data_IF_098871974732
#
_entry.id   IF_098871974732
#
_cell.length_a   1.000
_cell.length_b   1.000
_cell.length_c   1.000
_cell.angle_alpha   90.00
_cell.angle_beta   90.00
_cell.angle_gamma   90.00
#
_symmetry.space_group_name_H-M   'P 1'
#
loop_
_entity.id
_entity.type
_entity.pdbx_description
1 polymer ?
#
# COMPACT_ATOMS: atom_id res chain seq x y z
N UNK A 1 -6.68 -2.57 -26.66
CA UNK A 1 -6.56 -3.10 -25.11
C UNK A 1 -7.31 -1.73 -24.69
N UNK A 2 -7.96 -1.92 -23.60
CA UNK A 2 -8.38 -0.45 -23.05
C UNK A 2 -7.07 -0.04 -22.10
N UNK A 3 -6.60 1.02 -22.42
CA UNK A 3 -5.31 1.37 -21.88
C UNK A 3 -5.64 1.81 -20.62
N UNK A 4 -4.73 1.07 -19.71
CA UNK A 4 -4.65 1.45 -18.15
C UNK A 4 -4.04 2.60 -17.89
N UNK A 5 -3.82 3.39 -18.31
CA UNK A 5 -3.06 5.16 -18.64
C UNK A 5 -3.62 5.58 -16.97
N UNK A 6 -4.73 5.24 -16.27
CA UNK A 6 -5.18 5.69 -15.32
C UNK A 6 -3.84 4.84 -13.88
N UNK A 7 -3.98 3.36 -14.10
CA UNK A 7 -2.86 2.57 -13.13
C UNK A 7 -1.53 2.91 -13.45
N UNK A 8 -0.92 2.61 -14.70
CA UNK A 8 0.21 3.66 -15.09
C UNK A 8 0.82 4.70 -14.32
N UNK A 9 -0.20 5.85 -14.33
CA UNK A 9 0.08 7.01 -13.76
C UNK A 9 0.15 6.99 -12.08
N UNK A 10 -1.10 6.40 -11.65
CA UNK A 10 -1.28 6.10 -10.10
C UNK A 10 -0.05 5.24 -9.85
N UNK A 11 0.47 4.06 -10.56
CA UNK A 11 1.56 3.16 -10.41
C UNK A 11 2.78 4.57 -10.14
N UNK A 12 3.36 5.29 -10.76
CA UNK A 12 4.51 6.44 -10.97
C UNK A 12 4.60 7.39 -9.80
N UNK A 13 2.74 7.88 -9.70
CA UNK A 13 2.64 8.81 -8.08
C UNK A 13 3.15 8.03 -7.28
N UNK A 14 2.22 6.77 -6.90
CA UNK A 14 2.76 6.27 -5.39
C UNK A 14 4.54 5.95 -5.52
N UNK A 15 5.28 5.59 -6.79
CA UNK A 15 6.50 5.38 -6.86
C UNK A 15 7.23 6.74 -6.31
N UNK A 16 6.38 7.74 -7.05
CA UNK A 16 7.05 8.89 -6.80
C UNK A 16 7.38 9.58 -5.33
N UNK A 17 6.02 9.22 -4.99
CA UNK A 17 5.54 10.39 -3.74
C UNK A 17 6.18 9.32 -2.45
N UNK A 18 6.29 7.53 -2.47
CA UNK A 18 6.78 7.04 -1.47
C UNK A 18 8.32 7.09 -1.82
N UNK A 19 9.07 7.48 -2.75
CA UNK A 19 10.59 7.49 -2.49
C UNK A 19 10.84 8.77 -2.12
N UNK A 20 10.03 10.07 -2.53
CA UNK A 20 10.11 11.48 -1.36
C UNK A 20 10.16 11.32 -0.14
N UNK A 21 9.10 10.78 0.18
CA UNK A 21 8.72 10.53 1.50
C UNK A 21 9.93 9.56 2.50
N UNK A 22 10.41 8.38 1.98
CA UNK A 22 12.05 7.29 2.37
C UNK A 22 12.94 8.60 2.53
N UNK A 23 13.12 9.46 1.72
CA UNK A 23 14.29 10.54 1.35
C UNK A 23 14.45 11.59 2.41
N UNK A 24 12.81 12.14 2.83
CA UNK A 24 12.28 12.69 3.68
C UNK A 24 12.89 12.32 5.67
N UNK A 25 12.42 10.86 5.10
CA UNK A 25 12.73 10.41 6.65
C UNK A 25 14.10 9.70 7.03
N UNK A 26 15.11 10.05 5.66
CA UNK A 26 16.52 9.14 6.00
C UNK A 26 17.09 11.42 6.00
N UNK A 27 16.30 12.25 6.15
CA UNK A 27 17.68 13.60 6.15
C UNK A 27 16.74 14.56 7.26
N UNK A 28 15.62 13.67 7.77
CA UNK A 28 15.08 14.36 9.53
C UNK A 28 16.03 13.24 10.58
N UNK A 29 16.51 14.92 11.28
CA UNK A 29 17.66 14.55 12.36
C UNK A 29 16.65 13.73 13.68
N UNK A 30 17.29 12.91 14.18
CA UNK A 30 17.06 12.33 15.18
C UNK A 30 16.12 12.03 16.64
N UNK A 31 16.27 14.15 16.69
CA UNK A 31 15.55 14.46 18.02
C UNK A 31 13.89 14.34 18.02
N UNK A 32 13.26 14.09 16.81
CA UNK A 32 11.82 13.71 16.94
C UNK A 32 11.89 12.35 17.25
N UNK A 33 11.02 11.93 18.54
CA UNK A 33 11.03 10.60 18.66
C UNK A 33 10.23 10.30 17.98
N UNK A 34 10.23 8.67 17.57
CA UNK A 34 8.97 8.23 16.72
C UNK A 34 7.97 8.55 17.33
N UNK A 35 7.01 8.82 16.78
CA UNK A 35 5.55 8.51 17.18
C UNK A 35 4.83 7.12 17.24
N UNK A 36 5.62 6.64 16.15
CA UNK A 36 5.58 5.37 15.70
C UNK A 36 5.68 4.25 16.18
N UNK A 37 5.59 3.01 16.06
CA UNK A 37 6.67 1.87 17.17
C UNK A 37 6.93 1.35 15.91
N UNK A 38 8.53 1.01 16.48
CA UNK A 38 9.49 0.78 15.12
C UNK A 38 9.14 -0.20 14.24
N UNK A 39 8.19 -1.47 15.17
CA UNK A 39 8.01 -2.54 14.81
C UNK A 39 7.09 -2.27 13.01
N UNK A 40 6.13 -1.34 13.30
CA UNK A 40 5.36 -1.12 12.71
C UNK A 40 5.79 -0.16 11.50
N UNK A 41 6.83 0.45 11.45
CA UNK A 41 7.80 1.66 11.14
C UNK A 41 8.45 0.09 9.53
N UNK A 42 8.94 -0.68 10.27
CA UNK A 42 9.67 -1.90 9.96
C UNK A 42 8.82 -2.95 8.78
N UNK A 43 7.87 -3.13 9.69
CA UNK A 43 6.38 -3.64 8.63
C UNK A 43 6.10 -2.69 7.42
N UNK A 44 5.54 -1.84 8.00
CA UNK A 44 5.14 -1.01 6.34
C UNK A 44 6.46 -0.13 5.69
N UNK A 45 7.31 -0.44 5.73
CA UNK A 45 8.42 -0.67 4.69
C UNK A 45 8.78 -1.83 4.32
N UNK A 46 8.42 -2.77 4.33
CA UNK A 46 8.84 -4.25 3.67
C UNK A 46 7.48 -4.31 2.93
N UNK A 47 6.57 -3.76 2.94
CA UNK A 47 5.01 -3.66 2.63
C UNK A 47 5.12 -2.64 1.12
N UNK A 48 5.63 -1.57 1.01
CA UNK A 48 5.89 -0.95 0.39
C UNK A 48 6.54 -1.35 -1.22
N UNK A 49 7.41 -1.94 -1.02
CA UNK A 49 7.97 -3.15 -2.44
C UNK A 49 6.83 -3.89 -2.79
N UNK A 50 6.10 -4.67 -2.08
CA UNK A 50 4.88 -5.79 -2.48
C UNK A 50 3.71 -4.51 -2.71
N UNK A 51 3.56 -3.42 -2.35
CA UNK A 51 2.38 -2.74 -2.87
C UNK A 51 3.07 -2.41 -4.17
N UNK A 52 4.01 -1.28 -4.94
CA UNK A 52 4.96 -1.50 -6.21
C UNK A 52 5.04 -2.06 -6.89
N UNK A 53 5.11 -3.69 -6.77
CA UNK A 53 5.61 -4.41 -7.29
C UNK A 53 3.88 -5.07 -7.83
N UNK A 54 2.93 -4.93 -6.53
CA UNK A 54 1.32 -5.45 -6.72
C UNK A 54 1.01 -4.29 -7.86
N UNK A 55 0.55 -2.89 -7.76
CA UNK A 55 0.74 -1.95 -8.88
C UNK A 55 1.50 -2.22 -9.99
N UNK A 56 2.74 -1.98 -10.35
CA UNK A 56 3.27 -2.71 -11.07
C UNK A 56 2.81 -3.90 -12.38
N UNK A 57 2.53 -5.10 -11.48
CA UNK A 57 2.10 -6.39 -12.14
C UNK A 57 0.98 -6.15 -12.62
N UNK A 58 -0.13 -5.11 -11.91
CA UNK A 58 -1.84 -4.56 -12.83
C UNK A 58 -1.64 -3.70 -13.59
N UNK A 59 -0.85 -2.79 -13.55
CA UNK A 59 -0.85 -1.36 -14.62
C UNK A 59 -0.21 -2.38 -15.66
N UNK A 60 0.74 -2.69 -15.85
CA UNK A 60 1.29 -3.33 -16.81
C UNK A 60 0.79 -4.74 -17.17
N UNK A 61 0.14 -5.17 -16.87
CA UNK A 61 -0.49 -6.52 -16.87
C UNK A 61 0.82 -7.58 -17.07
N UNK A 62 1.80 -7.33 -15.65
CA UNK A 62 3.17 -7.86 -16.12
C UNK A 62 3.06 -9.48 -14.86
N UNK A 63 2.72 -10.89 -15.55
CA UNK A 63 2.64 -11.62 -14.95
C UNK A 63 3.76 -12.47 -13.91
N UNK A 64 4.60 -11.54 -13.19
CA UNK A 64 5.72 -12.45 -12.10
C UNK A 64 5.66 -13.75 -11.55
N UNK A 65 6.12 -14.62 -12.23
CA UNK A 65 5.61 -16.03 -12.55
C UNK A 65 5.57 -16.50 -11.10
N UNK A 66 6.40 -16.26 -10.48
CA UNK A 66 6.50 -16.76 -8.85
C UNK A 66 5.20 -16.13 -7.74
N UNK A 67 5.62 -14.88 -7.62
CA UNK A 67 4.41 -14.62 -6.24
C UNK A 67 3.58 -13.96 -6.60
N UNK A 68 3.25 -13.78 -8.19
CA UNK A 68 1.39 -13.68 -8.40
C UNK A 68 0.62 -14.78 -8.55
N UNK A 69 1.16 -15.59 -8.23
CA UNK A 69 0.68 -17.17 -8.96
C UNK A 69 -0.22 -17.23 -7.30
N UNK A 70 0.06 -17.26 -5.65
CA UNK A 70 -0.01 -17.36 -4.89
C UNK A 70 -1.26 -16.48 -4.31
N UNK A 71 -2.65 -16.87 -4.42
CA UNK A 71 -3.76 -16.00 -4.12
C UNK A 71 -3.99 -15.27 -2.86
N UNK A 72 -3.43 -16.62 -1.58
CA UNK A 72 -3.28 -15.66 0.07
C UNK A 72 -2.47 -14.94 0.02
N UNK A 73 -0.85 -14.85 -0.93
CA UNK A 73 -0.55 -13.52 -0.48
C UNK A 73 -1.07 -11.94 -1.37
N UNK A 74 -1.74 -12.09 -1.79
CA UNK A 74 -2.34 -10.70 -2.04
C UNK A 74 -3.86 -10.72 -1.38
N UNK A 75 -4.29 -11.56 -0.70
CA UNK A 75 -5.03 -11.33 0.14
C UNK A 75 -4.87 -10.71 1.93
N UNK A 76 -3.64 -11.65 1.80
CA UNK A 76 -2.78 -11.30 3.62
C UNK A 76 -2.86 -9.83 3.18
N UNK A 77 -1.56 -9.77 2.05
CA UNK A 77 -1.21 -8.35 1.93
C UNK A 77 -2.05 -7.57 1.77
N UNK A 78 -3.37 -7.13 1.28
CA UNK A 78 -4.09 -6.24 1.17
C UNK A 78 -4.75 -6.35 2.92
N UNK A 79 -5.06 -7.59 3.88
CA UNK A 79 -5.56 -7.17 4.77
C UNK A 79 -4.50 -6.47 5.90
N UNK A 80 -2.92 -7.03 5.48
CA UNK A 80 -1.75 -6.45 6.63
C UNK A 80 -1.73 -4.85 5.96
N UNK A 81 -1.71 -4.41 5.02
CA UNK A 81 -1.96 -2.77 4.50
C UNK A 81 -2.80 -2.22 5.03
N UNK A 82 -4.36 -2.98 5.11
CA UNK A 82 -5.26 -2.05 5.84
C UNK A 82 -4.95 -2.39 6.97
N UNK A 83 -4.83 -3.12 8.13
CA UNK A 83 -4.15 -3.46 9.31
C UNK A 83 -3.18 -2.04 9.73
N UNK A 84 -2.18 -2.36 8.80
CA UNK A 84 -1.00 -1.33 9.17
C UNK A 84 -1.34 -0.05 8.87
N UNK A 85 -2.14 0.41 8.12
CA UNK A 85 -2.62 1.96 8.13
C UNK A 85 -3.20 2.40 8.98
N UNK A 86 -4.31 1.71 9.72
CA UNK A 86 -5.33 2.18 10.58
C UNK A 86 -4.86 2.32 11.86
N UNK A 87 -3.65 1.09 12.47
CA UNK A 87 -2.45 1.02 13.32
C UNK A 87 -2.00 2.30 13.55
N UNK A 88 -1.36 2.92 11.92
CA UNK A 88 -0.27 3.74 12.12
C UNK A 88 -1.21 5.28 12.51
N UNK A 89 -2.75 5.14 11.95
CA UNK A 89 -2.99 6.44 12.13
C UNK A 89 -3.70 6.64 13.77
N UNK A 90 -3.93 5.44 14.37
CA UNK A 90 -4.55 5.25 15.81
C UNK A 90 -3.17 5.23 16.66
N UNK A 91 -2.13 5.27 16.43
CA UNK A 91 -0.83 5.89 16.86
C UNK A 91 -0.83 7.43 16.94
N UNK A 92 -0.52 7.99 15.86
CA UNK A 92 -0.62 8.98 15.44
C UNK A 92 -1.60 10.04 15.73
N UNK A 93 -2.70 9.89 15.92
CA UNK A 93 -3.89 10.14 16.92
C UNK A 93 -4.33 10.06 18.17
N UNK A 94 -3.60 9.22 18.66
CA UNK A 94 -3.00 9.03 20.54
C UNK A 94 -1.83 9.70 20.77
N UNK A 95 -1.00 9.68 19.63
CA UNK A 95 0.50 11.15 20.31
C UNK A 95 -0.49 12.38 20.82
N UNK A 96 -1.48 12.30 20.39
CA UNK A 96 -1.47 14.36 20.30
C UNK A 96 -1.40 15.61 19.06
N UNK A 97 -2.35 16.32 19.11
CA UNK A 97 -0.93 17.11 17.68
C UNK A 97 -2.17 17.76 16.97
N UNK A 98 -2.93 17.02 16.62
CA UNK A 98 -4.32 17.18 16.11
C UNK A 98 -5.47 17.47 16.33
N UNK A 99 -6.19 18.46 16.24
CA UNK A 99 -7.88 18.33 16.62
C UNK A 99 -8.53 17.63 15.68
N UNK A 100 -10.07 17.46 16.55
CA UNK A 100 -11.47 16.22 16.15
C UNK A 100 -11.23 16.50 14.36
N UNK A 101 -10.94 18.11 13.97
CA UNK A 101 -11.43 17.70 12.66
C UNK A 101 -10.22 17.78 11.35
N UNK A 102 -9.23 17.95 11.78
CA UNK A 102 -7.86 17.27 11.62
C UNK A 102 -7.56 15.82 11.53
N UNK A 103 -8.30 15.20 12.22
CA UNK A 103 -8.13 13.88 12.96
C UNK A 103 -9.11 12.91 11.69
N UNK A 104 -10.46 13.66 10.95
CA UNK A 104 -11.06 13.25 10.59
C UNK A 104 -10.82 12.99 8.67
N UNK A 105 -10.47 14.61 8.20
CA UNK A 105 -9.86 15.04 7.53
C UNK A 105 -8.32 13.88 6.77
N UNK A 106 -7.61 13.82 7.78
CA UNK A 106 -6.42 13.02 7.42
C UNK A 106 -6.99 11.28 7.03
N UNK A 107 -8.12 10.84 8.27
CA UNK A 107 -8.83 9.48 7.82
C UNK A 107 -9.44 9.64 6.48
N UNK A 108 -10.02 10.32 6.13
CA UNK A 108 -11.00 10.76 4.88
C UNK A 108 -9.66 10.07 3.50
N UNK A 109 -8.68 11.52 3.74
CA UNK A 109 -7.79 11.50 2.61
C UNK A 109 -7.04 10.07 2.55
N UNK A 110 -6.36 9.67 3.69
CA UNK A 110 -6.19 8.05 4.15
C UNK A 110 -6.89 6.57 2.89
N UNK A 111 -7.91 7.02 3.50
CA UNK A 111 -9.15 5.87 2.69
C UNK A 111 -9.07 6.04 1.21
N UNK A 112 -9.21 7.45 1.01
CA UNK A 112 -9.24 7.72 -0.71
C UNK A 112 -8.05 7.15 -1.11
N UNK A 113 -6.70 7.19 -0.28
CA UNK A 113 -5.37 6.85 -0.68
C UNK A 113 -5.30 5.33 -0.93
N UNK A 114 -5.81 4.64 -0.21
CA UNK A 114 -6.15 3.53 0.36
C UNK A 114 -6.65 2.22 -0.92
N UNK A 115 -7.85 3.41 -1.09
CA UNK A 115 -9.04 2.21 -2.15
C UNK A 115 -8.29 2.01 -3.38
N UNK A 116 -7.96 2.57 -3.94
CA UNK A 116 -7.28 2.16 -5.54
C UNK A 116 -6.38 1.34 -5.12
N UNK A 117 -5.22 1.10 -3.66
CA UNK A 117 -4.33 -0.38 -3.62
C UNK A 117 -4.85 -1.13 -3.26
N UNK A 118 -6.09 -1.49 -2.47
CA UNK A 118 -6.45 -2.34 -1.88
C UNK A 118 -7.01 -2.75 -3.36
N UNK A 119 -7.80 -1.91 -4.25
CA UNK A 119 -8.29 -2.70 -5.05
C UNK A 119 -7.55 -3.56 -6.47
N UNK A 120 -6.64 -3.00 -6.60
CA UNK A 120 -5.29 -3.50 -6.98
C UNK A 120 -4.96 -5.10 -6.80
N UNK A 121 -4.83 -4.81 -5.05
CA UNK A 121 -5.14 -6.03 -4.67
C UNK A 121 -5.66 -7.08 -4.78
N UNK A 122 -7.24 -6.88 -4.63
CA UNK A 122 -8.29 -7.63 -4.99
C UNK A 122 -8.34 -8.17 -6.47
N UNK A 123 -8.18 -7.43 -7.17
CA UNK A 123 -7.98 -7.32 -8.87
C UNK A 123 -7.02 -8.76 -9.16
N UNK A 124 -5.66 -8.58 -8.47
CA UNK A 124 -4.50 -9.81 -8.85
C UNK A 124 -5.30 -11.01 -7.94
N UNK A 125 -5.77 -10.87 -6.79
CA UNK A 125 -5.99 -12.12 -6.18
C UNK A 125 -7.34 -12.77 -7.12
N UNK A 126 -8.21 -11.71 -7.61
CA UNK A 126 -9.68 -12.98 -8.48
C UNK A 126 -8.70 -13.10 -9.53
N UNK A 127 -8.05 -12.28 -10.52
CA UNK A 127 -7.26 -12.80 -11.69
C UNK A 127 -6.79 -14.86 -11.03
N UNK A 128 -6.32 -14.92 -10.78
CA UNK A 128 -5.79 -15.91 -9.88
C UNK A 128 -7.07 -17.15 -9.73
N UNK A 129 -8.45 -16.41 -9.22
CA UNK A 129 -8.98 -17.58 -9.02
C UNK A 129 -9.93 -17.93 -10.55
N UNK A 130 -9.35 -17.49 -11.57
CA UNK A 130 -9.79 -17.30 -12.60
C UNK A 130 -9.07 -18.38 -13.29
N UNK A 131 -7.64 -18.73 -13.44
CA UNK A 131 -6.73 -19.65 -13.69
C UNK A 131 -6.72 -20.75 -13.10
N UNK A 132 -7.37 -21.50 -12.13
CA UNK A 132 -7.62 -22.28 -11.79
C UNK A 132 -8.86 -23.57 -12.54
N UNK A 133 -9.19 -23.22 -13.62
CA UNK A 133 -10.35 -23.52 -14.22
C UNK A 133 -10.05 -24.57 -15.39
N UNK A 134 -8.91 -24.33 -16.00
CA UNK A 134 -8.35 -25.27 -17.14
C UNK A 134 -6.65 -25.51 -16.67
N UNK A 135 -7.01 -27.20 -16.69
CA UNK A 135 -5.67 -27.77 -16.60
C UNK A 135 -5.54 -28.36 -15.20
N UNK A 136 -6.17 -29.77 -14.64
CA UNK A 136 -4.93 -30.92 -15.05
C UNK A 136 -6.85 -31.69 -14.79
#
# INVERSE_FOLDING_TARGET
MKDRIFWKLWFWFVLVFSSYRVYESLMEPDITQPQIPMELSVLNLLLLPVLLFGLYSYAYKYSCYYLTKIRYFWDITACLFILTNITTLAYEFSAGGYSQEEMIIISILTAIFLTPNLYVFFQLSKQLKGVNYVGN
#
